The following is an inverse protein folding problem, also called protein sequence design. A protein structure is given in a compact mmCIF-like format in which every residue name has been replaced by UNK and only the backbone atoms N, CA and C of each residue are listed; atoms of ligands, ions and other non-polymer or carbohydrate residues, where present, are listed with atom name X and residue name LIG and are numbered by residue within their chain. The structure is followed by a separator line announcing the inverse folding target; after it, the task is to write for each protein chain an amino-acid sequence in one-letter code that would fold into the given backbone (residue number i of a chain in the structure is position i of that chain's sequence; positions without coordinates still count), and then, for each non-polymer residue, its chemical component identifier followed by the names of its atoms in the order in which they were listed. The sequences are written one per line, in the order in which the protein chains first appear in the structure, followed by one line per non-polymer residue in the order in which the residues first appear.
data_IF_364972116909
#
_entry.id   IF_364972116909
#
_cell.length_a   1.000
_cell.length_b   1.000
_cell.length_c   1.000
_cell.angle_alpha   90.00
_cell.angle_beta   90.00
_cell.angle_gamma   90.00
#
_symmetry.space_group_name_H-M   'P 1'
#
loop_
_entity.id
_entity.type
_entity.pdbx_description
1 polymer ?
#
# COMPACT_ATOMS: atom_id res chain seq x y z
N UNK A 1 -1.83 -11.28 -1.64
CA UNK A 1 -0.87 -11.56 -0.74
C UNK A 1 -0.19 -13.09 -1.58
N UNK A 2 -0.79 -14.40 -1.66
CA UNK A 2 -0.15 -15.49 -2.56
C UNK A 2 -0.11 -14.90 -4.03
N UNK A 3 -0.44 -14.15 -5.02
CA UNK A 3 -0.51 -13.99 -6.11
C UNK A 3 1.29 -13.36 -6.41
N UNK A 4 1.21 -12.48 -5.60
CA UNK A 4 2.70 -11.53 -5.29
C UNK A 4 3.75 -12.43 -5.09
N UNK A 5 3.93 -13.34 -3.74
CA UNK A 5 4.49 -14.16 -3.50
C UNK A 5 4.96 -14.98 -5.07
N UNK A 6 3.93 -15.65 -5.46
CA UNK A 6 4.34 -16.31 -7.00
C UNK A 6 5.43 -15.82 -7.82
N UNK A 7 4.54 -14.30 -8.03
CA UNK A 7 4.92 -13.54 -8.73
C UNK A 7 6.70 -13.53 -8.85
N UNK A 8 6.50 -12.89 -7.60
CA UNK A 8 8.30 -12.56 -6.85
C UNK A 8 9.07 -13.88 -7.10
N UNK A 9 8.60 -14.63 -7.07
CA UNK A 9 9.17 -16.27 -6.84
C UNK A 9 9.63 -16.64 -8.11
N UNK A 10 9.02 -15.81 -9.19
CA UNK A 10 8.95 -16.48 -11.13
C UNK A 10 10.20 -15.32 -11.26
N UNK A 11 9.80 -14.45 -10.78
CA UNK A 11 10.69 -13.28 -11.04
C UNK A 11 12.15 -14.02 -10.48
N UNK A 12 11.84 -13.91 -9.59
CA UNK A 12 13.98 -14.18 -8.72
C UNK A 12 14.62 -15.38 -9.29
N UNK A 13 13.64 -16.40 -9.74
CA UNK A 13 14.39 -17.99 -10.40
C UNK A 13 14.34 -17.84 -11.61
N UNK A 14 13.65 -17.19 -12.44
CA UNK A 14 12.91 -17.32 -13.95
C UNK A 14 12.15 -18.53 -14.16
N UNK A 15 11.48 -19.05 -12.86
CA UNK A 15 10.51 -20.32 -13.21
C UNK A 15 9.28 -19.80 -13.17
N UNK A 16 8.13 -21.28 -13.94
CA UNK A 16 6.79 -20.74 -13.68
C UNK A 16 6.24 -20.07 -14.78
N UNK A 17 6.55 -18.48 -14.64
CA UNK A 17 6.68 -17.69 -15.67
C UNK A 17 7.41 -16.93 -17.23
N UNK A 18 7.39 -16.55 -17.92
CA UNK A 18 8.31 -15.54 -18.57
C UNK A 18 8.48 -14.28 -17.62
N UNK A 19 9.66 -14.29 -17.73
CA UNK A 19 10.22 -12.90 -17.15
C UNK A 19 9.68 -11.44 -17.43
N UNK A 20 9.59 -11.19 -18.24
CA UNK A 20 8.73 -9.85 -18.49
C UNK A 20 7.24 -9.78 -17.85
N UNK A 21 6.63 -11.31 -18.16
CA UNK A 21 5.21 -11.50 -17.27
C UNK A 21 5.02 -11.24 -16.03
N UNK A 22 6.08 -12.07 -15.44
CA UNK A 22 6.45 -11.90 -13.93
C UNK A 22 6.49 -10.85 -13.53
N UNK A 23 7.72 -10.22 -13.99
CA UNK A 23 7.72 -8.65 -13.37
C UNK A 23 6.80 -7.98 -13.99
N UNK A 24 5.93 -7.76 -15.29
CA UNK A 24 4.83 -6.87 -14.95
C UNK A 24 3.42 -7.30 -14.02
N UNK A 25 3.45 -8.57 -13.68
CA UNK A 25 2.56 -8.52 -12.71
C UNK A 25 2.58 -8.44 -11.03
N UNK A 26 4.26 -8.60 -11.23
CA UNK A 26 4.24 -8.46 -9.65
C UNK A 26 4.47 -6.78 -9.50
N UNK A 27 4.83 -5.70 -10.25
CA UNK A 27 5.07 -4.38 -10.55
C UNK A 27 3.55 -4.17 -10.31
N UNK A 28 2.76 -4.44 -10.91
CA UNK A 28 1.09 -4.17 -10.89
C UNK A 28 0.73 -4.40 -9.02
N UNK A 29 0.79 -5.87 -9.11
CA UNK A 29 -0.10 -6.44 -7.56
C UNK A 29 0.95 -5.20 -6.64
N UNK A 30 2.25 -4.65 -6.81
CA UNK A 30 3.03 -4.08 -5.67
C UNK A 30 2.12 -3.21 -5.31
N UNK A 31 1.31 -2.34 -6.74
CA UNK A 31 0.61 -0.96 -6.30
C UNK A 31 -0.40 -1.14 -5.65
N UNK A 32 -1.58 -2.32 -5.90
CA UNK A 32 -2.86 -2.73 -4.88
C UNK A 32 -1.66 -2.95 -3.36
N UNK A 33 -0.60 -4.05 -3.58
CA UNK A 33 -0.84 -4.31 -2.11
C UNK A 33 -0.13 -2.91 -1.53
N UNK A 34 0.19 -1.90 -2.09
CA UNK A 34 1.02 -0.34 -1.34
C UNK A 34 0.04 0.24 -0.82
N UNK A 35 -1.28 0.39 -1.55
CA UNK A 35 -3.01 1.53 -1.43
C UNK A 35 -2.74 0.11 -0.19
N UNK A 36 -3.29 -0.70 -0.46
CA UNK A 36 -3.93 -1.50 0.90
C UNK A 36 -3.36 -1.52 2.22
N UNK A 37 -2.27 -1.53 2.04
CA UNK A 37 -1.20 -1.26 2.97
C UNK A 37 -1.52 0.42 3.91
N UNK A 38 -1.17 1.19 2.92
CA UNK A 38 -1.54 2.87 3.11
C UNK A 38 -2.98 2.70 4.25
N UNK A 39 -4.12 2.11 3.28
CA UNK A 39 -5.63 2.57 4.22
C UNK A 39 -5.60 1.56 5.17
N UNK A 40 -4.75 0.30 5.67
CA UNK A 40 -4.97 0.09 6.54
C UNK A 40 -3.78 0.46 8.18
N UNK A 41 -2.93 1.12 7.92
CA UNK A 41 -1.78 2.16 8.35
C UNK A 41 -2.71 3.39 8.62
N UNK A 42 -3.73 3.99 7.80
CA UNK A 42 -4.16 5.28 7.87
C UNK A 42 -5.67 4.82 9.60
N UNK A 43 -6.33 3.59 8.59
CA UNK A 43 -7.29 3.46 9.81
C UNK A 43 -6.49 2.70 10.98
N UNK A 44 -5.64 2.28 11.40
CA UNK A 44 -5.09 2.10 12.35
C UNK A 44 -4.72 2.99 13.45
N UNK A 45 -4.09 4.23 12.84
CA UNK A 45 -3.78 5.32 13.43
C UNK A 45 -4.99 5.97 13.49
N UNK A 46 -6.34 6.11 13.09
CA UNK A 46 -7.47 6.78 13.56
C UNK A 46 -7.90 6.20 14.93
N UNK A 47 -7.51 5.02 14.57
CA UNK A 47 -8.34 4.06 15.96
C UNK A 47 -7.22 4.43 17.27
N UNK A 48 -5.78 4.43 17.07
CA UNK A 48 -4.67 4.69 17.76
C UNK A 48 -4.98 6.00 18.45
N UNK A 49 -5.29 7.26 17.38
CA UNK A 49 -5.84 8.68 17.96
C UNK A 49 -6.79 9.06 18.53
N UNK A 50 -7.86 8.17 18.40
CA UNK A 50 -9.42 7.72 19.04
C UNK A 50 -9.09 7.42 20.82
N UNK A 51 -8.33 6.64 20.43
CA UNK A 51 -7.86 5.82 21.89
C UNK A 51 -7.60 6.52 23.00
N UNK A 52 -6.45 7.71 22.23
CA UNK A 52 -5.64 8.79 22.93
C UNK A 52 -6.55 10.02 23.51
N UNK A 53 -7.84 9.88 22.94
CA UNK A 53 -8.76 11.19 23.20
C UNK A 53 -8.58 12.33 22.74
N UNK A 54 -7.96 12.10 21.41
CA UNK A 54 -7.36 13.45 20.98
C UNK A 54 -8.68 13.85 20.31
N UNK A 55 -9.16 15.16 21.23
CA UNK A 55 -10.13 15.93 21.22
C UNK A 55 -10.62 16.62 20.05
N UNK A 56 -10.06 16.50 18.67
CA UNK A 56 -10.34 17.14 17.41
C UNK A 56 -10.22 16.19 16.21
N UNK A 57 -11.24 15.78 16.25
CA UNK A 57 -11.61 14.45 15.60
C UNK A 57 -11.66 14.87 14.13
N UNK A 58 -12.26 15.79 13.61
CA UNK A 58 -12.58 16.55 12.08
C UNK A 58 -11.17 16.88 11.78
N UNK A 59 -10.20 17.41 12.58
CA UNK A 59 -8.77 17.92 11.82
C UNK A 59 -7.92 16.84 11.96
N UNK A 60 -8.18 15.48 12.76
CA UNK A 60 -7.79 14.29 12.80
C UNK A 60 -8.08 13.28 11.30
N UNK A 61 -9.20 13.25 10.83
CA UNK A 61 -9.39 12.93 9.82
C UNK A 61 -9.13 13.55 9.02
N UNK A 62 -9.48 14.68 8.53
CA UNK A 62 -8.50 16.17 7.75
C UNK A 62 -7.16 15.67 7.24
N UNK A 63 -6.27 15.59 8.30
CA UNK A 63 -5.07 15.20 8.27
C UNK A 63 -4.88 14.21 7.33
N UNK A 64 -5.16 12.74 8.10
CA UNK A 64 -5.08 11.62 7.69
C UNK A 64 -5.73 11.38 6.62
N UNK A 65 -6.87 11.90 5.86
CA UNK A 65 -7.22 12.24 4.33
C UNK A 65 -5.95 12.56 3.41
N UNK A 66 -5.45 14.17 4.14
CA UNK A 66 -3.98 14.54 3.26
C UNK A 66 -3.25 13.53 3.15
N UNK A 67 -2.27 13.15 4.48
CA UNK A 67 -1.48 12.17 4.67
C UNK A 67 -1.68 11.13 3.52
N UNK A 68 -2.70 10.26 3.67
CA UNK A 68 -3.21 9.48 2.84
C UNK A 68 -2.90 9.61 1.23
N UNK A 69 -3.61 10.82 0.78
CA UNK A 69 -3.37 11.24 -0.47
C UNK A 69 -1.93 11.86 -0.78
N UNK A 70 -1.47 12.44 -0.28
CA UNK A 70 0.45 12.59 -0.06
C UNK A 70 0.86 11.34 -0.42
N UNK A 71 1.10 10.07 1.01
CA UNK A 71 1.66 9.19 0.32
C UNK A 71 1.61 8.79 -0.80
N UNK A 72 0.49 8.57 -1.28
CA UNK A 72 -0.62 7.77 -1.93
C UNK A 72 -0.03 8.34 -3.99
N UNK A 73 0.32 9.63 -3.75
CA UNK A 73 0.73 10.65 -4.62
C UNK A 73 2.34 10.44 -5.25
N UNK A 74 2.86 9.70 -3.82
CA UNK A 74 4.18 9.93 -3.65
C UNK A 74 4.57 8.39 -4.45
N UNK A 75 3.73 7.01 -4.09
CA UNK A 75 3.57 6.22 -4.51
C UNK A 75 3.92 5.76 -6.10
N UNK A 76 2.80 7.03 -6.81
CA UNK A 76 2.58 7.45 -8.09
C UNK A 76 3.31 7.92 -8.95
N UNK A 77 4.50 8.44 -8.34
CA UNK A 77 5.34 9.22 -8.56
C UNK A 77 6.88 8.35 -8.50
N UNK A 78 6.90 7.19 -8.01
CA UNK A 78 8.40 6.47 -8.11
C UNK A 78 8.00 5.50 -8.81
N UNK A 79 6.21 4.57 -8.64
CA UNK A 79 6.44 4.21 -10.08
C UNK A 79 6.42 4.51 -11.20
#
# INVERSE_FOLDING_TARGET
MIIFLISGYAWNNGILLPLYQAKHMHTNLDLFLVFFFLVHVLISTKFALARWRVGHERLVNLLLIAIGAICFWFILLID
#
